data_IF_087560755193
#
_entry.id   IF_087560755193
#
_cell.length_a   1.000
_cell.length_b   1.000
_cell.length_c   1.000
_cell.angle_alpha   90.00
_cell.angle_beta   90.00
_cell.angle_gamma   90.00
#
_symmetry.space_group_name_H-M   'P 1'
#
loop_
_entity.id
_entity.type
_entity.pdbx_description
1 polymer ?
#
# COMPACT_ATOMS: atom_id res chain seq x y z
N UNK A 1 -14.85 45.98 20.18
CA UNK A 1 -14.65 44.16 19.82
C UNK A 1 -13.51 43.78 19.80
N UNK A 2 -13.43 42.64 20.43
CA UNK A 2 -12.58 41.67 20.65
C UNK A 2 -12.99 40.65 18.97
N UNK A 3 -11.61 40.44 18.18
CA UNK A 3 -11.61 39.48 17.06
C UNK A 3 -11.63 37.74 17.36
N UNK A 4 -12.39 37.28 17.45
CA UNK A 4 -12.20 35.54 17.54
C UNK A 4 -10.75 35.08 16.30
N UNK A 5 -9.70 34.83 17.31
CA UNK A 5 -9.37 34.18 17.14
C UNK A 5 -9.61 32.79 16.13
N UNK A 6 -9.54 32.28 14.64
CA UNK A 6 -9.25 31.14 14.40
C UNK A 6 -9.12 30.56 14.91
N UNK A 7 -9.63 29.15 15.71
CA UNK A 7 -9.24 27.89 16.25
C UNK A 7 -7.77 26.96 15.66
N UNK A 8 -8.07 26.91 14.58
CA UNK A 8 -6.73 26.31 13.98
C UNK A 8 -5.68 27.13 13.74
N UNK A 9 -5.03 27.50 14.66
CA UNK A 9 -3.64 27.90 14.85
C UNK A 9 -2.37 26.82 15.02
N UNK A 10 -2.62 25.65 15.77
CA UNK A 10 -1.74 24.80 15.99
C UNK A 10 -1.59 23.83 15.49
N UNK A 11 -1.82 23.34 14.04
CA UNK A 11 -1.37 22.39 13.67
C UNK A 11 0.39 22.47 12.88
N UNK A 12 0.64 22.43 13.70
CA UNK A 12 2.50 22.37 13.24
C UNK A 12 2.85 21.46 12.15
N UNK A 13 3.69 21.59 11.27
CA UNK A 13 3.54 20.68 10.02
C UNK A 13 4.43 19.65 10.91
N UNK A 14 4.25 18.28 11.25
CA UNK A 14 4.66 17.65 11.70
C UNK A 14 6.13 17.26 11.10
N UNK A 15 6.98 17.80 11.73
CA UNK A 15 8.34 18.06 11.35
C UNK A 15 8.96 16.76 11.52
N UNK A 16 8.65 15.82 10.29
CA UNK A 16 9.32 14.70 9.87
C UNK A 16 10.84 14.45 9.82
N UNK A 17 12.06 14.56 10.41
CA UNK A 17 12.48 14.89 10.64
C UNK A 17 13.48 14.30 9.21
N UNK A 18 14.59 15.00 8.53
CA UNK A 18 14.93 14.19 7.09
C UNK A 18 15.94 13.34 7.15
N UNK A 19 16.44 12.58 8.49
CA UNK A 19 17.53 11.69 8.47
C UNK A 19 16.89 10.57 8.31
N UNK A 20 15.65 9.61 7.79
CA UNK A 20 15.44 8.63 7.80
C UNK A 20 15.22 8.03 6.30
N UNK A 21 15.28 9.01 4.96
CA UNK A 21 15.06 9.03 4.10
C UNK A 21 16.92 8.41 3.25
N UNK A 22 17.23 6.55 3.28
CA UNK A 22 17.87 5.99 2.31
C UNK A 22 17.39 6.28 1.04
N UNK A 23 18.69 6.72 -0.35
CA UNK A 23 18.28 7.26 -1.42
C UNK A 23 17.07 5.91 -1.98
N UNK A 24 16.34 7.33 -2.62
CA UNK A 24 15.18 6.41 -3.21
C UNK A 24 15.17 5.81 -4.41
N UNK A 25 15.84 4.70 -4.26
CA UNK A 25 15.65 3.88 -5.74
C UNK A 25 14.48 4.51 -6.35
N UNK A 26 14.51 4.26 -7.69
CA UNK A 26 13.49 4.32 -8.23
C UNK A 26 12.46 3.33 -8.43
N UNK A 27 11.23 3.71 -8.13
CA UNK A 27 10.14 2.60 -7.73
C UNK A 27 9.90 1.79 -9.19
N UNK A 28 10.02 0.89 -9.40
CA UNK A 28 9.69 0.01 -10.98
C UNK A 28 8.53 0.58 -11.36
N UNK A 29 8.56 1.18 -12.33
CA UNK A 29 7.48 1.53 -13.26
C UNK A 29 6.47 0.28 -14.15
N UNK A 30 7.39 -0.66 -13.95
CA UNK A 30 7.03 -1.71 -15.30
C UNK A 30 7.19 -2.93 -14.66
N UNK A 31 6.56 -4.08 -15.15
CA UNK A 31 6.67 -5.36 -14.73
C UNK A 31 7.05 -6.21 -15.73
N UNK A 32 8.10 -6.94 -15.46
CA UNK A 32 8.87 -8.61 -16.68
C UNK A 32 7.28 -8.73 -17.64
N UNK A 33 7.67 -9.50 -18.70
CA UNK A 33 6.22 -9.43 -19.80
C UNK A 33 5.66 -10.67 -18.64
N UNK A 34 6.51 -11.20 -18.28
CA UNK A 34 6.28 -12.78 -17.83
C UNK A 34 4.95 -12.42 -16.53
N UNK A 35 5.32 -11.52 -15.62
CA UNK A 35 4.73 -11.30 -14.68
C UNK A 35 3.33 -10.22 -15.02
N UNK A 36 3.31 -9.64 -15.82
CA UNK A 36 2.15 -9.20 -16.51
C UNK A 36 1.00 -10.16 -17.30
N UNK A 37 1.59 -11.18 -18.05
CA UNK A 37 0.75 -12.07 -17.94
C UNK A 37 0.04 -12.68 -16.88
N UNK A 38 0.92 -13.10 -15.95
CA UNK A 38 -0.23 -13.67 -14.92
C UNK A 38 -0.72 -12.79 -14.03
N UNK A 39 -0.72 -11.12 -14.06
CA UNK A 39 -1.45 -10.05 -13.23
C UNK A 39 -2.98 -10.37 -14.27
N UNK A 40 -2.31 -10.44 -15.66
CA UNK A 40 -3.84 -10.71 -16.53
C UNK A 40 -4.43 -11.65 -16.18
N UNK A 41 -4.01 -12.86 -15.90
CA UNK A 41 -4.65 -14.03 -16.12
C UNK A 41 -4.96 -14.08 -14.31
N UNK A 42 -4.63 -13.26 -13.33
CA UNK A 42 -5.33 -13.26 -12.19
C UNK A 42 -6.49 -12.31 -12.09
N UNK A 43 -6.40 -11.48 -13.09
CA UNK A 43 -7.68 -10.63 -12.87
C UNK A 43 -8.90 -11.38 -14.21
N UNK A 44 -8.34 -12.28 -14.85
CA UNK A 44 -9.65 -12.98 -15.03
C UNK A 44 -10.32 -13.80 -14.52
N UNK A 45 -9.60 -14.13 -12.74
CA UNK A 45 -10.37 -15.82 -12.47
C UNK A 45 -11.51 -14.98 -11.59
N UNK A 46 -12.75 -15.67 -12.17
CA UNK A 46 -13.91 -15.70 -10.98
C UNK A 46 -14.23 -16.60 -9.51
N UNK A 47 -14.53 -15.41 -8.78
CA UNK A 47 -14.68 -16.21 -7.91
C UNK A 47 -13.10 -16.32 -6.75
N UNK A 48 -12.30 -16.09 -6.88
CA UNK A 48 -10.92 -16.07 -6.62
C UNK A 48 -10.59 -15.37 -5.36
N UNK A 49 -10.16 -16.04 -4.47
CA UNK A 49 -10.11 -15.37 -3.06
C UNK A 49 -8.66 -15.57 -2.94
N UNK A 50 -7.81 -14.72 -2.43
CA UNK A 50 -6.45 -14.77 -1.59
C UNK A 50 -6.28 -14.20 -0.59
N UNK A 51 -5.92 -15.27 0.46
CA UNK A 51 -6.13 -15.05 1.85
C UNK A 51 -4.12 -14.90 2.47
N UNK A 52 -4.08 -14.09 3.08
CA UNK A 52 -2.60 -13.29 3.49
C UNK A 52 -2.72 -12.93 5.23
N UNK A 53 -2.14 -13.78 6.04
CA UNK A 53 -2.58 -13.39 7.70
C UNK A 53 -3.51 -13.41 8.17
N UNK A 54 -4.37 -12.35 8.36
CA UNK A 54 -5.85 -12.13 8.34
C UNK A 54 -6.30 -11.57 7.19
N UNK A 55 -5.85 -11.32 6.34
CA UNK A 55 -6.64 -10.26 5.71
C UNK A 55 -7.01 -11.09 4.21
N UNK A 56 -8.23 -10.79 3.51
CA UNK A 56 -8.66 -11.66 2.30
C UNK A 56 -9.03 -10.98 1.02
N UNK A 57 -8.75 -10.93 0.13
CA UNK A 57 -8.76 -10.57 -1.37
C UNK A 57 -9.74 -10.85 -1.88
N UNK A 58 -10.35 -10.71 -2.31
CA UNK A 58 -11.27 -11.44 -3.77
C UNK A 58 -11.24 -10.74 -4.73
N UNK A 59 -11.42 -11.28 -5.93
CA UNK A 59 -11.72 -10.55 -7.02
C UNK A 59 -12.36 -9.13 -7.19
N UNK A 60 -13.27 -9.19 -6.51
CA UNK A 60 -14.47 -7.57 -6.50
C UNK A 60 -13.50 -6.68 -5.75
N UNK A 61 -11.91 -6.69 -5.25
CA UNK A 61 -11.28 -5.91 -4.27
C UNK A 61 -10.16 -5.87 -5.37
N UNK A 62 -9.42 -6.70 -6.01
CA UNK A 62 -8.85 -6.90 -6.96
C UNK A 62 -9.28 -6.11 -8.50
N UNK A 63 -10.25 -5.86 -8.62
CA UNK A 63 -10.80 -4.99 -9.99
C UNK A 63 -10.54 -3.53 -9.25
N UNK A 64 -10.40 -2.88 -7.98
CA UNK A 64 -9.71 -1.59 -7.72
C UNK A 64 -8.45 -1.32 -7.74
N UNK A 65 -7.71 -2.05 -8.21
CA UNK A 65 -5.96 -1.96 -8.66
C UNK A 65 -6.16 -1.10 -10.15
N UNK A 66 -7.64 -1.56 -10.97
CA UNK A 66 -7.56 -1.11 -12.61
C UNK A 66 -7.32 0.83 -12.03
N UNK A 67 -6.79 0.87 -13.43
CA UNK A 67 -6.43 2.65 -13.70
C UNK A 67 -7.77 3.34 -13.24
N UNK A 68 -7.72 4.54 -12.33
CA UNK A 68 -9.12 5.58 -12.18
C UNK A 68 -9.52 5.01 -10.87
N UNK A 69 -9.26 4.01 -10.79
CA UNK A 69 -10.27 3.33 -9.43
C UNK A 69 -9.52 3.84 -7.91
N UNK A 70 -10.91 4.06 -6.86
CA UNK A 70 -10.06 4.28 -5.88
C UNK A 70 -9.73 2.98 -4.91
N UNK A 71 -8.70 2.77 -4.10
CA UNK A 71 -8.17 1.39 -3.43
C UNK A 71 -9.31 1.55 -2.59
N UNK A 72 -9.46 0.43 -1.73
CA UNK A 72 -10.14 -0.11 -0.65
C UNK A 72 -9.41 -0.35 -0.08
N UNK A 73 -10.02 -1.05 1.52
CA UNK A 73 -9.26 -0.68 2.84
C UNK A 73 -8.75 -2.08 2.75
N UNK A 74 -9.83 -3.10 2.56
CA UNK A 74 -9.33 -4.46 1.85
C UNK A 74 -7.60 -4.71 1.48
N UNK A 75 -7.89 -4.31 0.12
CA UNK A 75 -6.54 -4.18 -0.40
C UNK A 75 -5.28 -3.17 -0.04
N UNK A 76 -5.95 -2.33 0.52
CA UNK A 76 -4.54 -1.54 1.57
C UNK A 76 -3.95 -2.42 2.57
N UNK A 77 -4.95 -2.88 3.68
CA UNK A 77 -4.56 -3.74 4.50
C UNK A 77 -3.68 -4.98 4.45
N UNK A 78 -4.01 -5.51 2.80
CA UNK A 78 -3.37 -6.84 2.55
C UNK A 78 -2.13 -6.53 2.01
N UNK A 79 -2.02 -4.87 1.38
CA UNK A 79 -0.75 -4.79 0.90
C UNK A 79 0.11 -4.66 2.23
N UNK A 80 -0.44 -4.00 3.04
CA UNK A 80 0.96 -3.34 4.68
C UNK A 80 0.56 -4.74 5.14
N UNK A 81 0.03 -5.87 5.29
CA UNK A 81 0.69 -7.49 5.91
C UNK A 81 1.46 -8.11 5.10
N UNK A 82 1.64 -7.59 3.58
CA UNK A 82 2.53 -8.02 3.30
C UNK A 82 4.00 -7.45 3.38
N UNK A 83 3.88 -5.71 3.01
CA UNK A 83 5.20 -5.22 3.79
C UNK A 83 5.59 -5.32 5.02
N UNK A 84 4.56 -6.06 6.35
CA UNK A 84 4.87 -6.20 7.45
C UNK A 84 5.79 -7.48 7.20
N UNK A 85 5.08 -8.54 7.11
CA UNK A 85 6.13 -9.45 7.05
C UNK A 85 7.14 -9.96 6.09
N UNK A 86 7.23 -8.96 4.93
CA UNK A 86 8.98 -8.74 4.41
C UNK A 86 9.80 -8.11 5.27
N UNK A 87 9.32 -7.15 6.46
CA UNK A 87 10.28 -6.43 7.54
C UNK A 87 10.86 -7.27 8.66
N UNK A 88 9.57 -8.31 8.58
CA UNK A 88 10.11 -9.32 9.89
C UNK A 88 11.20 -10.45 8.97
N UNK A 89 10.78 -11.25 8.12
CA UNK A 89 11.89 -11.70 7.32
C UNK A 89 12.75 -10.95 6.94
N UNK A 90 13.13 -10.04 7.05
CA UNK A 90 15.05 -9.44 6.72
C UNK A 90 15.40 -9.01 7.80
N UNK A 91 14.56 -8.99 9.20
CA UNK A 91 15.02 -8.88 10.61
C UNK A 91 15.48 -10.19 10.90
N UNK A 92 14.93 -10.87 11.10
CA UNK A 92 15.28 -12.25 10.82
C UNK A 92 16.36 -13.27 10.44
N UNK A 93 16.45 -12.66 9.24
CA UNK A 93 17.76 -13.01 8.30
C UNK A 93 19.22 -12.85 8.50
N UNK A 94 19.13 -11.22 9.64
CA UNK A 94 20.21 -10.41 10.20
C UNK A 94 20.56 -11.14 11.86
N UNK A 95 19.72 -11.89 11.84
CA UNK A 95 19.92 -12.86 12.96
C UNK A 95 20.67 -14.38 13.26
#
# INVERSE_FOLDING_TARGET
MRPKTPFFANLLPLQVQPRLRPPVLALPTSLPPEDEENVNEIMRKRGMVVKFVREQVSQTDLSRLLPGQCLNDQIINFYGALLLARSEAEVSARR
#
